data_IF_633782089962
#
_entry.id   IF_633782089962
#
_cell.length_a   1.000
_cell.length_b   1.000
_cell.length_c   1.000
_cell.angle_alpha   90.00
_cell.angle_beta   90.00
_cell.angle_gamma   90.00
#
_symmetry.space_group_name_H-M   'P 1'
#
loop_
_entity.id
_entity.type
_entity.pdbx_description
1 polymer ?
#
# COMPACT_ATOMS: atom_id res chain seq x y z
N UNK A 1 -0.07 -38.32 -41.37
CA UNK A 1 -0.88 -37.86 -40.59
C UNK A 1 0.25 -37.04 -39.32
N UNK A 2 0.31 -35.65 -39.24
CA UNK A 2 1.21 -35.63 -38.48
C UNK A 2 0.59 -33.91 -37.91
N UNK A 3 -0.36 -33.47 -36.71
CA UNK A 3 -0.61 -32.24 -36.30
C UNK A 3 0.79 -31.81 -35.47
N UNK A 4 0.91 -30.84 -36.09
CA UNK A 4 2.32 -29.47 -35.36
C UNK A 4 1.53 -28.43 -34.37
N UNK A 5 1.44 -28.46 -32.96
CA UNK A 5 0.84 -27.22 -32.20
C UNK A 5 1.81 -26.25 -32.33
N UNK A 6 1.32 -25.77 -32.51
CA UNK A 6 2.26 -24.16 -32.35
C UNK A 6 2.44 -23.95 -31.55
N UNK A 7 2.91 -23.30 -30.44
CA UNK A 7 2.73 -22.72 -28.98
C UNK A 7 3.00 -21.66 -29.64
N UNK A 8 2.22 -20.43 -29.53
CA UNK A 8 2.11 -19.09 -29.41
C UNK A 8 2.92 -18.43 -27.93
N UNK A 9 4.64 -17.95 -27.95
CA UNK A 9 4.43 -17.51 -26.91
C UNK A 9 4.31 -16.24 -27.06
N UNK A 10 3.16 -15.46 -26.26
CA UNK A 10 2.71 -14.08 -25.73
C UNK A 10 3.96 -13.34 -25.02
N UNK A 11 5.29 -12.66 -25.45
CA UNK A 11 5.42 -11.86 -24.40
C UNK A 11 4.19 -10.70 -24.02
N UNK A 12 4.57 -10.45 -23.04
CA UNK A 12 4.02 -9.46 -22.65
C UNK A 12 4.52 -8.62 -22.24
N UNK A 13 4.89 -7.35 -22.78
CA UNK A 13 5.84 -6.34 -22.91
C UNK A 13 4.80 -5.52 -21.92
N UNK A 14 5.54 -5.23 -20.64
CA UNK A 14 5.24 -4.34 -19.60
C UNK A 14 5.60 -2.78 -19.71
N UNK A 15 4.28 -2.28 -20.33
CA UNK A 15 4.28 -0.56 -20.27
C UNK A 15 3.65 -0.02 -19.44
N UNK A 16 4.41 0.54 -18.55
CA UNK A 16 4.02 1.41 -17.53
C UNK A 16 3.61 2.76 -17.90
N UNK A 17 1.89 2.82 -18.02
CA UNK A 17 1.44 3.80 -18.76
C UNK A 17 0.97 4.76 -17.18
N UNK A 18 2.06 5.62 -17.28
CA UNK A 18 1.86 6.59 -16.18
C UNK A 18 0.49 7.65 -17.60
N UNK A 19 -0.71 7.89 -17.01
CA UNK A 19 -1.88 8.56 -17.52
C UNK A 19 -1.02 10.10 -16.99
N UNK A 20 -0.49 10.56 -17.43
CA UNK A 20 -0.18 12.07 -17.87
C UNK A 20 -1.80 12.88 -18.65
N UNK A 21 -2.47 13.67 -17.82
CA UNK A 21 -3.50 14.29 -18.70
C UNK A 21 -3.21 15.85 -19.33
N UNK A 22 -2.86 14.82 -20.78
CA UNK A 22 -2.45 16.11 -21.81
C UNK A 22 -3.85 16.59 -22.29
N UNK A 23 -3.87 18.09 -22.29
CA UNK A 23 -5.47 18.56 -22.46
C UNK A 23 -5.11 19.01 -23.79
N UNK A 24 -5.24 18.76 -24.95
CA UNK A 24 -5.61 19.49 -26.68
C UNK A 24 -5.93 20.49 -26.55
N UNK A 25 -5.59 21.53 -26.87
CA UNK A 25 -5.97 23.39 -27.33
C UNK A 25 -6.83 23.15 -28.67
N UNK A 26 -7.78 23.23 -28.28
CA UNK A 26 -8.56 23.75 -29.90
C UNK A 26 -8.84 25.33 -29.26
N UNK A 27 -8.54 26.11 -30.51
CA UNK A 27 -8.34 27.64 -30.81
C UNK A 27 -10.06 27.64 -31.29
N UNK A 28 -11.04 28.72 -30.25
CA UNK A 28 -11.84 29.48 -30.78
C UNK A 28 -11.45 30.79 -30.21
N UNK A 29 -11.32 31.78 -30.72
CA UNK A 29 -11.81 33.10 -30.68
C UNK A 29 -12.06 34.13 -29.65
N UNK A 30 -11.81 35.27 -29.55
CA UNK A 30 -11.54 36.26 -28.11
C UNK A 30 -13.18 36.97 -28.83
N UNK A 31 -13.45 37.22 -26.74
CA UNK A 31 -13.09 38.88 -26.47
C UNK A 31 -13.78 38.83 -25.44
N UNK A 32 -12.97 39.29 -24.23
CA UNK A 32 -13.30 40.21 -23.39
C UNK A 32 -11.95 40.66 -22.84
N UNK A 33 -11.38 41.68 -22.24
CA UNK A 33 -10.70 42.47 -21.36
C UNK A 33 -11.14 42.04 -19.91
N UNK A 34 -10.61 41.97 -19.15
CA UNK A 34 -11.16 41.56 -17.07
C UNK A 34 -9.84 41.33 -16.52
N UNK A 35 -9.15 42.78 -16.43
CA UNK A 35 -7.97 42.93 -15.58
C UNK A 35 -7.76 41.39 -14.46
N UNK A 36 -6.89 40.99 -14.60
CA UNK A 36 -6.09 39.60 -13.48
C UNK A 36 -5.66 40.88 -12.06
N UNK A 37 -5.73 40.46 -11.01
CA UNK A 37 -5.39 40.99 -9.82
C UNK A 37 -3.91 40.62 -9.77
N UNK A 38 -3.06 40.85 -9.94
CA UNK A 38 -1.22 40.63 -9.65
C UNK A 38 -1.47 40.32 -8.19
N UNK A 39 -1.36 39.41 -7.92
CA UNK A 39 -0.91 38.86 -6.63
C UNK A 39 0.16 38.71 -6.49
N UNK A 40 1.20 39.51 -5.49
CA UNK A 40 2.70 39.91 -6.11
C UNK A 40 3.03 38.10 -4.90
N UNK A 41 3.96 37.60 -5.42
CA UNK A 41 4.36 36.54 -4.51
C UNK A 41 5.83 36.85 -3.46
N UNK A 42 5.38 37.05 -2.44
CA UNK A 42 6.11 37.17 -1.60
C UNK A 42 6.80 35.80 -1.19
N UNK A 43 8.15 35.56 -1.38
CA UNK A 43 8.97 34.15 -1.02
C UNK A 43 8.04 33.96 0.26
N UNK A 44 7.84 32.40 0.21
CA UNK A 44 7.93 32.45 2.02
C UNK A 44 9.08 32.17 2.78
N UNK A 45 8.71 32.75 3.67
CA UNK A 45 9.29 32.97 5.11
C UNK A 45 9.55 31.49 5.12
N UNK A 46 10.84 30.90 6.00
CA UNK A 46 10.90 29.87 6.44
C UNK A 46 9.81 29.71 7.66
N UNK A 47 8.88 28.94 8.04
CA UNK A 47 8.21 28.69 9.10
C UNK A 47 9.31 27.92 10.21
N UNK A 48 10.04 28.67 10.89
CA UNK A 48 10.23 27.86 12.02
C UNK A 48 9.09 26.87 12.45
N UNK A 49 9.90 25.34 12.56
CA UNK A 49 8.97 24.01 12.82
C UNK A 49 8.67 24.52 14.52
N UNK A 50 7.51 24.56 14.61
CA UNK A 50 6.85 24.56 16.02
C UNK A 50 7.15 23.37 16.76
N UNK A 51 7.87 23.09 17.57
CA UNK A 51 8.09 21.71 17.87
C UNK A 51 6.91 21.62 19.39
N UNK A 52 5.53 20.75 18.47
CA UNK A 52 4.37 20.44 19.34
C UNK A 52 5.27 20.15 20.83
N UNK A 53 4.30 20.10 22.43
CA UNK A 53 4.74 19.69 23.15
C UNK A 53 4.25 18.12 22.84
N UNK A 54 5.34 17.12 22.94
CA UNK A 54 5.95 16.06 22.43
C UNK A 54 6.40 15.72 21.18
N UNK A 55 7.87 15.72 21.24
CA UNK A 55 8.74 14.96 20.43
C UNK A 55 9.13 13.57 21.36
N UNK A 56 8.52 12.34 20.54
CA UNK A 56 8.76 11.02 21.49
C UNK A 56 10.43 11.23 20.86
N UNK A 57 11.00 11.07 21.79
CA UNK A 57 12.44 10.81 21.75
C UNK A 57 12.48 9.36 21.19
N UNK A 58 13.14 9.24 19.97
CA UNK A 58 13.69 7.57 19.51
C UNK A 58 14.47 7.01 20.29
N UNK A 59 14.30 5.84 20.83
CA UNK A 59 14.87 4.76 21.86
C UNK A 59 15.67 4.52 21.55
N UNK A 60 16.78 4.05 23.11
CA UNK A 60 18.07 3.32 22.93
C UNK A 60 17.38 2.35 22.97
N UNK A 61 19.25 1.75 22.79
CA UNK A 61 18.34 0.12 22.58
C UNK A 61 17.86 -0.95 24.21
N UNK A 62 18.85 0.35 25.38
CA UNK A 62 18.38 0.18 26.68
C UNK A 62 17.32 0.04 27.05
N UNK A 63 16.19 0.98 26.35
CA UNK A 63 14.72 1.59 26.56
C UNK A 63 13.87 0.05 26.11
N UNK A 64 14.08 -0.43 25.32
CA UNK A 64 13.15 -1.47 24.27
C UNK A 64 13.23 -2.32 25.62
N UNK A 65 12.40 -2.28 25.99
CA UNK A 65 11.37 -3.90 27.11
C UNK A 65 10.51 -4.52 26.43
N UNK A 66 10.40 -5.69 26.76
CA UNK A 66 9.63 -7.04 26.12
C UNK A 66 8.22 -6.62 26.39
N UNK A 67 7.32 -6.67 25.90
CA UNK A 67 5.71 -6.53 25.66
C UNK A 67 5.16 -5.16 25.37
N UNK A 68 4.12 -4.64 25.30
CA UNK A 68 3.45 -4.12 24.49
C UNK A 68 3.60 -2.59 24.91
N UNK A 69 4.49 -2.07 25.29
CA UNK A 69 5.14 -0.48 25.91
C UNK A 69 4.67 0.29 24.27
N UNK A 70 3.93 0.80 24.23
CA UNK A 70 3.85 1.84 23.05
C UNK A 70 3.75 3.08 23.56
N UNK A 71 4.31 3.50 24.09
CA UNK A 71 4.81 4.97 24.74
C UNK A 71 6.30 5.63 24.21
N UNK A 72 7.23 3.89 23.32
CA UNK A 72 8.29 4.25 23.10
C UNK A 72 8.85 4.23 21.85
N UNK A 73 9.14 5.28 20.79
CA UNK A 73 9.18 5.11 19.26
C UNK A 73 10.33 4.69 18.91
N UNK A 74 10.54 3.53 17.85
CA UNK A 74 11.55 3.03 17.42
C UNK A 74 12.12 1.42 18.62
N UNK A 75 10.56 1.11 19.08
CA UNK A 75 10.53 -0.62 20.04
C UNK A 75 9.70 -0.88 19.59
N UNK A 76 9.83 -2.66 19.74
CA UNK A 76 8.59 -3.03 19.21
C UNK A 76 9.57 -4.71 20.12
N UNK A 77 8.50 -4.97 21.09
CA UNK A 77 8.40 -6.37 21.86
C UNK A 77 10.09 -6.54 22.25
N UNK A 78 10.59 -5.37 22.92
CA UNK A 78 11.92 -5.51 22.66
C UNK A 78 12.85 -5.25 21.72
N UNK A 79 12.32 -5.39 20.48
CA UNK A 79 13.34 -4.94 19.54
C UNK A 79 13.40 -4.07 19.40
N UNK A 80 14.49 -3.02 19.12
CA UNK A 80 14.92 -1.67 18.69
C UNK A 80 15.26 -1.63 16.83
N UNK A 81 15.11 -0.53 16.72
CA UNK A 81 14.93 -0.06 15.01
C UNK A 81 16.13 -0.54 14.22
N UNK A 82 17.39 -0.78 15.09
CA UNK A 82 18.58 -0.62 14.70
C UNK A 82 18.94 -2.10 14.49
N UNK A 83 18.60 -2.78 15.39
CA UNK A 83 19.01 -4.06 15.56
C UNK A 83 18.57 -5.06 14.15
N UNK A 84 19.69 -5.76 14.27
CA UNK A 84 19.77 -6.69 13.02
C UNK A 84 18.92 -8.50 13.12
N UNK A 85 18.86 -8.88 11.82
CA UNK A 85 18.00 -10.23 11.85
C UNK A 85 19.61 -11.29 11.74
N UNK A 86 19.42 -12.35 12.32
CA UNK A 86 20.52 -13.36 12.05
C UNK A 86 20.05 -14.81 11.02
N UNK A 87 18.89 -14.36 10.36
CA UNK A 87 18.47 -15.45 8.86
C UNK A 87 18.29 -14.44 7.98
N UNK A 88 18.21 -15.12 6.71
CA UNK A 88 18.18 -15.06 5.28
C UNK A 88 16.68 -15.36 4.83
N UNK A 89 15.84 -15.23 3.48
CA UNK A 89 14.90 -15.91 3.33
C UNK A 89 15.15 -16.71 2.17
N UNK A 90 16.38 -17.47 2.10
CA UNK A 90 16.74 -18.26 0.87
C UNK A 90 16.55 -19.95 1.37
N UNK A 91 15.88 -19.98 2.13
CA UNK A 91 14.61 -21.66 1.98
C UNK A 91 13.07 -20.76 2.81
N UNK A 92 13.32 -19.40 2.55
CA UNK A 92 11.90 -19.15 3.24
C UNK A 92 11.70 -19.17 4.41
N UNK A 93 10.91 -18.41 4.85
CA UNK A 93 10.50 -17.37 6.56
C UNK A 93 9.91 -18.39 7.14
N UNK A 94 10.17 -19.18 7.83
CA UNK A 94 9.48 -19.58 9.52
C UNK A 94 8.59 -18.63 9.71
N UNK A 95 7.31 -19.03 11.00
CA UNK A 95 6.23 -18.38 11.71
C UNK A 95 6.94 -17.40 12.38
N UNK A 96 8.25 -18.16 13.49
CA UNK A 96 9.27 -17.35 13.91
C UNK A 96 10.25 -16.26 13.35
N UNK A 97 10.62 -16.88 12.27
CA UNK A 97 11.48 -15.46 11.58
C UNK A 97 10.61 -14.22 10.60
N UNK A 98 9.33 -14.73 10.14
CA UNK A 98 8.60 -13.79 10.45
C UNK A 98 7.90 -12.53 11.30
N UNK A 99 7.80 -13.65 12.17
CA UNK A 99 7.22 -12.57 13.68
C UNK A 99 8.63 -11.59 14.21
N UNK A 100 9.90 -12.13 13.86
CA UNK A 100 10.84 -11.33 14.00
C UNK A 100 10.89 -10.42 12.77
N UNK A 101 11.23 -10.44 11.93
CA UNK A 101 11.10 -9.58 11.32
C UNK A 101 9.74 -8.17 11.09
N UNK A 102 8.80 -8.93 11.48
CA UNK A 102 7.49 -7.85 11.60
C UNK A 102 7.95 -7.19 12.77
N UNK A 103 7.92 -8.00 14.00
CA UNK A 103 8.56 -6.87 15.10
C UNK A 103 9.95 -5.88 15.05
N UNK A 104 10.74 -5.89 14.13
CA UNK A 104 11.74 -5.13 13.65
C UNK A 104 10.93 -4.16 12.65
N UNK A 105 10.81 -4.71 11.80
CA UNK A 105 10.19 -4.00 10.33
C UNK A 105 8.93 -2.69 10.93
N UNK A 106 7.96 -3.25 12.58
CA UNK A 106 7.49 -2.48 13.28
C UNK A 106 8.17 -0.74 13.80
N UNK A 107 9.04 -1.36 14.75
CA UNK A 107 9.86 -0.51 15.01
C UNK A 107 10.72 0.65 14.30
N UNK A 108 11.20 0.06 12.85
CA UNK A 108 11.64 0.78 11.65
C UNK A 108 10.62 2.25 11.62
N UNK A 109 9.09 1.53 11.28
CA UNK A 109 8.37 1.77 10.75
C UNK A 109 7.83 3.18 12.39
N UNK A 110 7.86 3.05 12.93
CA UNK A 110 7.86 3.87 14.31
C UNK A 110 8.79 4.89 14.16
N UNK A 111 10.21 4.11 14.03
CA UNK A 111 11.32 5.55 13.81
C UNK A 111 11.50 5.89 12.96
N UNK A 112 11.21 5.38 11.58
CA UNK A 112 10.69 6.68 10.44
C UNK A 112 9.26 7.76 10.62
N UNK A 113 8.33 7.46 11.12
CA UNK A 113 7.04 7.75 11.39
C UNK A 113 7.34 8.48 12.17
N UNK A 114 7.94 8.76 13.28
CA UNK A 114 8.08 9.37 14.49
C UNK A 114 6.81 8.91 15.73
N UNK A 115 6.10 7.78 15.18
CA UNK A 115 4.97 7.05 16.05
C UNK A 115 4.86 6.40 16.09
N UNK A 116 4.41 5.40 17.71
CA UNK A 116 4.63 4.50 18.03
C UNK A 116 2.98 3.45 17.89
N UNK A 117 3.06 2.05 17.10
CA UNK A 117 1.62 1.42 17.10
C UNK A 117 0.58 1.54 18.53
N UNK A 118 -0.09 1.37 18.49
CA UNK A 118 -1.18 1.12 19.13
C UNK A 118 -1.23 -0.05 20.13
N UNK A 119 -0.81 -1.44 19.31
CA UNK A 119 -1.18 -3.00 18.88
C UNK A 119 -0.60 -3.77 18.30
N UNK A 120 0.07 -4.28 18.14
CA UNK A 120 0.91 -5.91 17.36
C UNK A 120 -0.38 -5.94 15.92
N UNK A 121 0.00 -5.44 14.98
CA UNK A 121 -0.18 -5.94 13.78
C UNK A 121 -0.46 -7.37 13.47
N UNK A 122 -0.93 -8.67 13.09
CA UNK A 122 -0.47 -10.11 12.69
C UNK A 122 -0.48 -9.76 11.52
N UNK A 123 0.38 -10.81 10.71
CA UNK A 123 0.96 -11.56 9.42
C UNK A 123 0.17 -12.65 9.31
N UNK A 124 -0.34 -12.73 8.56
CA UNK A 124 -0.83 -14.04 7.81
C UNK A 124 -0.45 -14.39 6.60
N UNK A 125 -0.35 -16.13 6.78
CA UNK A 125 -0.01 -16.22 5.12
C UNK A 125 -1.21 -17.31 4.57
N UNK A 126 -1.50 -17.02 3.40
CA UNK A 126 -2.59 -17.41 2.44
C UNK A 126 -2.08 -18.16 1.21
N UNK A 127 -2.60 -19.37 0.58
CA UNK A 127 -2.06 -19.47 -0.77
C UNK A 127 -3.16 -18.53 -1.75
N UNK A 128 -2.64 -18.76 -2.89
CA UNK A 128 -3.23 -17.97 -4.12
C UNK A 128 -4.77 -18.54 -4.31
N UNK A 129 -5.17 -19.59 -3.97
CA UNK A 129 -6.21 -20.29 -4.26
C UNK A 129 -7.35 -20.30 -3.24
N UNK A 130 -6.69 -19.43 -2.05
CA UNK A 130 -7.96 -19.36 -0.96
C UNK A 130 -7.88 -17.63 -0.97
N UNK A 131 -6.85 -17.00 -1.51
CA UNK A 131 -7.26 -15.69 -1.39
C UNK A 131 -8.43 -15.49 -2.59
N UNK A 132 -8.18 -16.39 -4.18
CA UNK A 132 -8.89 -16.41 -4.89
C UNK A 132 -10.26 -16.39 -4.98
N UNK A 133 -10.63 -17.10 -3.63
CA UNK A 133 -12.03 -18.05 -3.40
C UNK A 133 -12.50 -16.62 -2.81
N UNK A 134 -12.07 -15.83 -2.56
CA UNK A 134 -13.07 -14.03 -2.07
C UNK A 134 -13.17 -14.31 -0.75
N UNK A 135 -12.19 -15.36 0.39
CA UNK A 135 -12.52 -15.71 1.59
C UNK A 135 -11.96 -14.48 2.52
N UNK A 136 -10.69 -14.20 2.06
CA UNK A 136 -9.50 -13.33 2.65
C UNK A 136 -9.03 -11.82 2.17
N UNK A 137 -9.63 -11.82 1.44
CA UNK A 137 -9.39 -10.42 0.47
C UNK A 137 -10.63 -9.43 0.77
N UNK A 138 -10.57 -8.34 1.42
CA UNK A 138 -11.31 -7.61 1.79
C UNK A 138 -11.82 -6.84 0.39
N UNK A 139 -11.36 -6.87 -0.34
CA UNK A 139 -12.19 -6.56 -2.05
C UNK A 139 -12.34 -7.72 -2.81
N UNK A 140 -13.61 -7.92 -2.61
CA UNK A 140 -14.42 -8.93 -3.81
C UNK A 140 -15.44 -9.28 -3.26
N UNK A 141 -16.55 -8.63 -4.12
CA UNK A 141 -18.08 -8.90 -4.12
C UNK A 141 -18.78 -9.34 -2.57
N UNK A 142 -18.71 -8.49 -1.37
CA UNK A 142 -19.44 -8.02 -0.69
C UNK A 142 -21.03 -7.45 -0.88
N UNK A 143 -21.93 -7.80 -1.45
CA UNK A 143 -22.76 -6.53 -1.41
C UNK A 143 -23.42 -5.66 -0.90
N UNK A 144 -23.19 -4.34 -1.01
CA UNK A 144 -23.49 -3.10 -0.43
C UNK A 144 -24.13 -2.69 -1.44
N UNK A 145 -25.68 -2.55 -1.29
CA UNK A 145 -26.18 -1.24 -1.69
C UNK A 145 -26.40 -0.43 -2.94
N UNK A 146 -26.70 -1.56 -4.01
CA UNK A 146 -26.87 -0.30 -5.08
C UNK A 146 -25.94 0.49 -6.12
N UNK A 147 -25.37 1.51 -5.06
CA UNK A 147 -24.46 1.64 -6.07
C UNK A 147 -23.01 1.57 -6.31
N UNK A 148 -22.37 0.30 -6.21
CA UNK A 148 -21.50 -0.21 -6.52
C UNK A 148 -21.68 -0.95 -7.72
N UNK A 149 -22.87 -1.46 -7.77
CA UNK A 149 -23.56 -2.12 -9.12
C UNK A 149 -23.35 -1.31 -10.64
N UNK A 150 -23.39 0.40 -10.08
CA UNK A 150 -23.66 1.18 -11.10
C UNK A 150 -21.99 1.88 -11.94
N UNK A 151 -21.52 2.04 -10.53
CA UNK A 151 -20.04 2.18 -11.07
C UNK A 151 -19.70 1.21 -11.54
N UNK A 152 -19.30 -0.12 -10.91
CA UNK A 152 -19.06 -1.60 -12.02
C UNK A 152 -19.39 -1.26 -13.29
N UNK A 153 -21.27 -1.21 -13.41
CA UNK A 153 -21.27 -1.21 -14.94
C UNK A 153 -20.89 0.41 -15.53
N UNK A 154 -20.67 0.95 -14.84
CA UNK A 154 -20.29 2.14 -15.86
C UNK A 154 -18.59 2.07 -16.23
N UNK A 155 -17.57 1.25 -15.12
CA UNK A 155 -16.37 0.69 -15.34
C UNK A 155 -16.23 -0.10 -16.35
N UNK A 156 -17.25 -0.88 -16.56
CA UNK A 156 -17.43 -2.43 -17.40
C UNK A 156 -17.22 -1.66 -18.86
N UNK A 157 -18.27 -0.58 -19.09
CA UNK A 157 -18.44 0.39 -20.56
C UNK A 157 -17.28 1.22 -20.78
N UNK A 158 -16.59 1.27 -19.66
CA UNK A 158 -15.69 2.42 -20.37
C UNK A 158 -14.36 1.45 -20.50
N UNK A 159 -13.91 0.29 -20.27
CA UNK A 159 -13.27 -0.51 -20.57
C UNK A 159 -13.72 -1.47 -21.40
N UNK A 160 -14.69 -1.61 -21.59
CA UNK A 160 -15.30 -2.49 -22.68
C UNK A 160 -14.97 -1.49 -24.52
N UNK A 161 -15.24 -0.12 -23.91
CA UNK A 161 -14.96 1.11 -24.84
C UNK A 161 -13.57 0.87 -25.51
N UNK A 162 -12.93 1.22 -24.69
CA UNK A 162 -11.59 1.58 -25.16
C UNK A 162 -10.78 -0.29 -25.35
N UNK A 163 -11.79 -1.13 -25.71
CA UNK A 163 -11.32 -2.21 -25.92
C UNK A 163 -10.28 -3.02 -25.04
N UNK A 164 -9.83 -2.63 -23.76
CA UNK A 164 -9.22 -3.22 -23.27
C UNK A 164 -9.38 -4.48 -22.38
N UNK A 165 -10.57 -4.70 -22.34
CA UNK A 165 -11.69 -5.48 -21.34
C UNK A 165 -12.03 -6.30 -22.19
N UNK A 166 -12.58 -7.47 -22.49
CA UNK A 166 -13.40 -8.00 -23.45
C UNK A 166 -14.88 -8.09 -22.61
N UNK A 167 -15.95 -8.17 -23.89
CA UNK A 167 -17.71 -8.42 -23.51
C UNK A 167 -18.13 -9.51 -22.63
N UNK A 168 -17.11 -10.53 -22.80
CA UNK A 168 -16.71 -12.08 -22.13
C UNK A 168 -16.67 -11.56 -20.52
N UNK A 169 -15.79 -10.75 -20.11
CA UNK A 169 -15.57 -10.67 -18.77
C UNK A 169 -16.41 -9.56 -17.93
N UNK A 170 -15.47 -8.72 -16.66
CA UNK A 170 -15.79 -7.49 -16.26
C UNK A 170 -14.84 -6.94 -15.83
N UNK A 171 -14.36 -5.38 -16.11
CA UNK A 171 -13.39 -4.90 -15.61
C UNK A 171 -12.88 -5.38 -14.48
N UNK A 172 -13.77 -5.29 -13.14
CA UNK A 172 -13.31 -5.63 -11.87
C UNK A 172 -13.17 -7.08 -12.03
N UNK A 173 -13.26 -7.86 -12.71
CA UNK A 173 -12.62 -9.72 -12.89
C UNK A 173 -11.11 -9.69 -13.93
N UNK A 174 -11.00 -8.26 -14.40
CA UNK A 174 -9.33 -8.52 -15.24
C UNK A 174 -8.80 -8.36 -14.39
N UNK A 175 -9.09 -7.18 -13.58
CA UNK A 175 -8.58 -6.14 -12.29
C UNK A 175 -7.66 -7.13 -11.51
N UNK A 176 -9.18 -7.74 -10.42
CA UNK A 176 -8.90 -9.33 -9.90
C UNK A 176 -8.08 -9.83 -10.52
N UNK A 177 -7.62 -10.15 -11.80
CA UNK A 177 -6.85 -11.32 -12.21
C UNK A 177 -5.51 -10.93 -12.17
N UNK A 178 -5.41 -9.92 -12.86
CA UNK A 178 -4.18 -8.76 -12.57
C UNK A 178 -3.55 -8.07 -11.57
N UNK A 179 -4.28 -8.26 -10.55
CA UNK A 179 -3.70 -7.56 -9.32
C UNK A 179 -3.83 -8.85 -8.47
N UNK A 180 -4.73 -9.83 -8.24
CA UNK A 180 -4.32 -11.04 -7.47
C UNK A 180 -3.31 -11.96 -7.92
N UNK A 181 -2.54 -11.36 -9.34
CA UNK A 181 -1.64 -12.19 -9.64
C UNK A 181 -0.86 -11.38 -9.36
N UNK A 182 -0.58 -10.45 -8.64
CA UNK A 182 0.51 -9.19 -8.55
C UNK A 182 0.86 -8.61 -7.21
N UNK A 183 0.01 -8.99 -6.18
CA UNK A 183 -0.19 -8.60 -4.90
C UNK A 183 0.53 -9.83 -4.20
N UNK A 184 1.74 -10.02 -3.66
CA UNK A 184 2.51 -10.17 -2.65
C UNK A 184 1.99 -10.18 -1.22
N UNK A 185 1.28 -9.16 -0.67
CA UNK A 185 0.49 -8.68 0.61
C UNK A 185 -0.17 -7.81 0.41
N UNK A 186 -0.59 -7.71 1.50
CA UNK A 186 -2.08 -6.63 1.88
C UNK A 186 -2.55 -6.07 3.12
N UNK A 187 -2.89 -5.69 4.15
CA UNK A 187 -3.26 -4.98 4.95
C UNK A 187 -5.05 -4.82 5.15
N UNK A 188 -5.92 -6.13 5.56
CA UNK A 188 -6.82 -5.64 5.52
C UNK A 188 -7.74 -4.52 7.14
N UNK A 189 -8.09 -3.78 6.34
CA UNK A 189 -8.94 -2.99 7.71
C UNK A 189 -10.47 -3.48 7.92
N UNK A 190 -10.85 -4.18 7.33
CA UNK A 190 -11.94 -5.52 7.80
C UNK A 190 -11.39 -6.16 8.94
N UNK A 191 -9.97 -6.53 9.36
CA UNK A 191 -9.75 -7.65 9.77
C UNK A 191 -8.90 -7.46 10.57
N UNK A 192 -8.30 -6.42 10.17
CA UNK A 192 -7.36 -5.73 11.31
C UNK A 192 -5.87 -6.26 11.11
N UNK A 193 -5.51 -6.75 9.89
CA UNK A 193 -4.38 -8.16 9.96
C UNK A 193 -3.84 -7.62 8.51
N UNK A 194 -2.70 -7.99 8.30
CA UNK A 194 -1.72 -8.15 6.81
C UNK A 194 -1.79 -9.74 6.51
N UNK A 195 -2.31 -9.86 4.93
CA UNK A 195 -2.29 -11.12 4.58
C UNK A 195 -1.24 -11.15 3.45
N UNK A 196 -0.24 -11.57 3.32
CA UNK A 196 0.87 -12.06 2.54
C UNK A 196 0.43 -13.46 1.59
N UNK A 197 -0.03 -13.13 0.02
CA UNK A 197 -0.20 -14.23 -0.86
C UNK A 197 0.99 -14.80 -1.12
N UNK A 198 0.91 -16.32 -0.83
CA UNK A 198 2.06 -17.36 -1.34
C UNK A 198 1.27 -18.35 -2.58
N UNK A 199 2.23 -18.30 -3.19
CA UNK A 199 1.87 -19.45 -4.16
C UNK A 199 1.92 -20.33 -3.69
N UNK A 200 1.38 -22.02 -4.38
CA UNK A 200 1.20 -23.10 -3.74
C UNK A 200 2.48 -23.91 -3.92
N UNK A 201 2.94 -24.31 -2.87
CA UNK A 201 4.29 -25.15 -2.40
C UNK A 201 5.69 -24.27 -2.70
N UNK A 202 5.83 -23.11 -2.91
CA UNK A 202 6.55 -22.23 -2.48
C UNK A 202 6.22 -21.44 -1.49
N UNK A 203 7.61 -20.87 -1.08
CA UNK A 203 8.70 -20.75 0.16
C UNK A 203 8.29 -19.32 0.90
N UNK A 204 7.65 -18.73 1.54
CA UNK A 204 7.26 -17.60 2.59
C UNK A 204 8.62 -16.54 1.97
N UNK A 205 8.35 -15.43 1.45
CA UNK A 205 9.37 -14.19 1.11
C UNK A 205 8.29 -12.82 0.90
N UNK A 206 9.37 -12.05 1.18
CA UNK A 206 8.38 -10.71 1.30
C UNK A 206 9.78 -9.53 1.44
N UNK A 207 9.15 -8.52 0.40
CA UNK A 207 10.10 -7.64 0.69
C UNK A 207 9.73 -6.73 1.74
N UNK A 208 10.69 -6.38 2.63
CA UNK A 208 11.01 -5.63 3.47
C UNK A 208 10.38 -4.71 3.51
N UNK A 209 10.54 -3.64 2.59
CA UNK A 209 9.85 -2.82 2.32
C UNK A 209 7.98 -2.56 1.87
N UNK A 210 7.87 -3.52 1.19
CA UNK A 210 6.93 -3.88 1.27
C UNK A 210 6.11 -4.64 2.49
N UNK A 211 6.66 -5.10 3.50
CA UNK A 211 6.04 -5.48 4.97
C UNK A 211 5.98 -4.05 5.59
N UNK A 212 6.81 -3.17 5.48
CA UNK A 212 7.06 -1.67 5.87
C UNK A 212 5.67 -0.92 5.40
N UNK A 213 5.14 -0.89 3.97
CA UNK A 213 3.97 -0.41 3.51
C UNK A 213 2.53 -0.74 4.10
N UNK A 214 2.97 -2.12 4.28
CA UNK A 214 1.45 -2.62 4.47
C UNK A 214 1.47 -2.58 6.41
N UNK A 215 2.67 -2.50 7.07
CA UNK A 215 2.59 -2.16 8.49
C UNK A 215 2.12 -0.23 8.47
N UNK A 216 2.42 0.16 7.94
CA UNK A 216 2.08 1.60 7.88
C UNK A 216 0.15 1.64 7.73
N UNK A 217 -0.28 0.98 6.84
CA UNK A 217 -1.67 0.73 6.74
C UNK A 217 -2.24 0.39 7.91
N UNK A 218 -1.68 -0.39 8.64
CA UNK A 218 -2.39 -1.25 9.93
C UNK A 218 -1.91 0.14 11.33
N UNK A 219 -0.57 1.16 10.86
CA UNK A 219 -0.61 1.98 11.69
C UNK A 219 -1.49 2.85 11.82
N UNK A 220 -2.21 3.31 10.17
CA UNK A 220 -3.04 4.51 9.54
C UNK A 220 -4.62 3.83 10.84
N UNK A 221 -4.78 2.46 10.70
CA UNK A 221 -6.55 2.02 10.52
C UNK A 221 -6.35 2.31 12.59
N UNK A 222 -5.11 1.75 13.55
CA UNK A 222 -5.20 2.22 14.88
C UNK A 222 -5.61 3.41 14.77
N UNK A 223 -4.89 4.12 13.95
CA UNK A 223 -5.75 5.55 14.77
C UNK A 223 -6.30 6.19 14.30
N UNK A 224 -7.09 6.05 12.84
CA UNK A 224 -8.27 6.70 11.84
C UNK A 224 -9.40 5.97 11.97
N UNK A 225 -9.28 4.42 11.79
CA UNK A 225 -9.93 3.32 11.26
C UNK A 225 -10.64 3.55 10.27
N UNK A 226 -10.18 3.15 9.06
CA UNK A 226 -10.50 3.14 8.15
C UNK A 226 -11.39 2.43 7.08
N UNK A 227 -11.74 1.39 8.20
CA UNK A 227 -13.37 0.62 8.03
C UNK A 227 -14.72 2.11 7.76
N UNK A 228 -14.32 2.87 8.71
CA UNK A 228 -14.99 4.29 8.84
C UNK A 228 -15.78 4.92 7.43
N UNK A 229 -17.21 4.97 7.79
CA UNK A 229 -17.81 5.64 6.16
C UNK A 229 -17.00 7.14 5.67
N UNK A 230 -15.99 7.95 6.42
CA UNK A 230 -15.53 8.98 6.23
C UNK A 230 -14.06 8.82 5.12
N UNK A 231 -13.77 7.29 5.17
CA UNK A 231 -12.75 6.86 4.02
C UNK A 231 -13.14 6.45 3.02
N UNK A 232 -14.55 6.61 2.90
CA UNK A 232 -15.39 5.91 1.70
C UNK A 232 -15.81 7.45 0.67
N UNK A 233 -15.44 7.80 -1.07
CA UNK A 233 -15.63 8.73 -1.21
C UNK A 233 -17.06 8.65 -1.56
N UNK A 234 -17.96 9.87 -1.58
CA UNK A 234 -19.15 9.80 -2.26
C UNK A 234 -19.14 10.25 -3.64
N UNK A 235 -18.42 10.23 -4.05
CA UNK A 235 -17.48 10.40 -5.50
C UNK A 235 -16.14 9.95 -6.04
N UNK A 236 -15.85 9.64 -7.07
CA UNK A 236 -14.39 9.25 -7.31
C UNK A 236 -13.35 10.00 -7.33
N UNK A 237 -13.49 11.02 -6.88
CA UNK A 237 -12.79 12.27 -6.87
C UNK A 237 -12.48 12.45 -5.01
N UNK A 238 -13.21 11.86 -4.52
CA UNK A 238 -13.63 11.63 -3.00
C UNK A 238 -12.96 10.25 -2.59
N UNK A 239 -13.06 9.45 -3.32
CA UNK A 239 -12.27 7.98 -3.20
C UNK A 239 -10.61 8.53 -3.85
N UNK A 240 -10.47 9.05 -4.56
CA UNK A 240 -9.27 9.61 -4.87
C UNK A 240 -8.18 10.50 -3.82
N UNK A 241 -9.25 10.93 -3.67
CA UNK A 241 -8.77 11.88 -2.11
C UNK A 241 -8.12 11.27 -0.77
N UNK A 242 -8.89 10.40 -0.33
CA UNK A 242 -8.74 9.60 0.47
C UNK A 242 -7.61 8.51 -0.15
N UNK A 243 -7.65 7.67 -1.18
CA UNK A 243 -6.43 6.68 -1.32
C UNK A 243 -5.00 7.48 -1.70
N UNK A 244 -5.30 8.79 -2.45
CA UNK A 244 -3.95 9.67 -2.28
C UNK A 244 -3.58 10.07 -0.83
N UNK A 245 -4.02 10.20 0.47
CA UNK A 245 -3.25 10.52 1.52
C UNK A 245 -3.16 9.18 2.20
N UNK A 246 -3.61 7.81 2.21
CA UNK A 246 -3.80 6.64 3.16
C UNK A 246 -2.28 6.38 2.16
N UNK A 247 -2.43 5.78 0.55
CA UNK A 247 -1.13 5.67 0.11
C UNK A 247 -0.32 5.96 0.20
N UNK A 248 -0.28 7.50 -0.48
CA UNK A 248 0.57 8.76 -0.22
C UNK A 248 1.60 8.73 0.99
N UNK A 249 0.70 8.52 2.05
CA UNK A 249 1.67 8.24 3.02
C UNK A 249 2.60 7.03 3.67
N UNK A 250 1.76 5.76 2.85
CA UNK A 250 2.72 4.29 3.23
C UNK A 250 3.85 4.55 2.31
N UNK A 251 3.54 4.96 0.86
CA UNK A 251 4.83 4.36 0.08
C UNK A 251 6.24 5.99 0.63
N UNK A 252 5.57 6.91 0.94
CA UNK A 252 6.41 7.49 1.37
C UNK A 252 7.22 7.39 2.53
N UNK A 253 6.73 6.81 3.43
CA UNK A 253 7.41 5.63 4.39
C UNK A 253 8.33 4.45 4.05
N UNK A 254 7.39 4.14 3.23
CA UNK A 254 8.26 2.36 2.37
C UNK A 254 9.50 3.26 1.50
N UNK A 255 9.60 4.20 0.86
CA UNK A 255 10.84 5.17 0.14
C UNK A 255 11.72 5.12 1.28
N UNK A 256 11.52 5.59 2.19
CA UNK A 256 12.24 5.83 3.23
C UNK A 256 12.86 4.86 4.10
N UNK A 257 12.09 3.64 4.29
CA UNK A 257 12.58 2.80 4.62
C UNK A 257 13.79 1.66 3.90
N UNK A 258 13.55 1.79 2.45
CA UNK A 258 14.39 1.15 1.66
C UNK A 258 15.41 2.31 0.77
N UNK A 259 15.53 3.57 1.11
CA UNK A 259 16.63 4.29 1.66
C UNK A 259 17.24 3.89 2.29
N UNK A 260 16.89 3.86 3.95
CA UNK A 260 18.01 3.14 5.11
C UNK A 260 18.80 1.87 4.90
N UNK A 261 17.91 0.90 4.06
CA UNK A 261 18.19 -0.45 3.84
C UNK A 261 19.17 -0.18 3.08
N UNK A 262 19.37 0.84 1.78
CA UNK A 262 20.17 1.08 1.06
C UNK A 262 21.36 1.80 1.21
N UNK A 263 21.21 2.21 2.68
CA UNK A 263 22.44 3.35 3.41
C UNK A 263 22.92 2.51 4.79
N UNK A 264 21.94 2.56 5.64
CA UNK A 264 22.60 2.31 7.45
C UNK A 264 22.03 1.06 7.95
N UNK A 265 20.84 0.48 7.68
CA UNK A 265 20.15 -0.95 7.78
C UNK A 265 20.56 -1.53 7.15
N UNK A 266 20.72 -3.10 7.75
CA UNK A 266 20.35 -4.31 7.26
C UNK A 266 19.34 -4.56 6.92
N UNK A 267 19.20 -5.09 5.95
CA UNK A 267 17.36 -5.26 5.90
C UNK A 267 17.62 -7.16 5.12
N UNK A 268 16.72 -7.55 5.25
CA UNK A 268 17.10 -9.00 4.84
C UNK A 268 16.69 -8.92 2.78
N UNK A 269 17.54 -9.77 2.28
CA UNK A 269 17.57 -10.29 0.72
C UNK A 269 16.82 -11.19 0.41
#
# INVERSE_FOLDING_TARGET
MRRVHTLSFVLAAVALLAVGGGVAAADVGGVADASSPTLASEPPQPATAASGPGATSSATPATCDTGDNTEVVGCWNGTHYEDELSFDQDDGLTEEELEALTHLTMARVEHIRERPFREGVPVETVTRAEFANGSMGGGGAGETNGSLSASQRWNDQVWEALFVVGEDTTAAAEIDTVFGGAVSGFYSPAQDRIVLVVPEGEAVQIDPSTLAHELVHGMQDQYHDLTRPRYVGATQDGDLAVDGIVEGEAVHIEERYAARCADNWSCLD
#
